data_IF_069910343781
#
_entry.id   IF_069910343781
#
_cell.length_a   1.000
_cell.length_b   1.000
_cell.length_c   1.000
_cell.angle_alpha   90.00
_cell.angle_beta   90.00
_cell.angle_gamma   90.00
#
_symmetry.space_group_name_H-M   'P 1'
#
loop_
_entity.id
_entity.type
_entity.pdbx_description
1 polymer ?
#
# COMPACT_ATOMS: atom_id res chain seq x y z
N UNK A 1 -6.34 2.63 -27.27
CA UNK A 1 -6.61 3.89 -26.97
C UNK A 1 -5.71 4.06 -25.80
N UNK A 2 -5.31 4.85 -25.68
CA UNK A 2 -4.16 5.58 -24.43
C UNK A 2 -5.02 5.69 -23.40
N UNK A 3 -4.64 5.14 -21.99
CA UNK A 3 -5.27 5.99 -20.97
C UNK A 3 -5.37 7.31 -20.55
N UNK A 4 -5.87 7.49 -19.81
CA UNK A 4 -6.04 9.39 -18.92
C UNK A 4 -5.23 9.43 -18.26
N UNK A 5 -4.00 10.37 -18.44
CA UNK A 5 -2.83 10.75 -17.37
C UNK A 5 -3.21 11.97 -16.77
N UNK A 6 -3.12 12.32 -15.15
CA UNK A 6 -2.89 13.25 -14.65
C UNK A 6 -1.91 14.10 -14.92
N UNK A 7 -1.68 15.29 -15.24
CA UNK A 7 -0.50 16.36 -15.42
C UNK A 7 0.63 16.63 -14.45
N UNK A 8 0.07 15.86 -12.90
CA UNK A 8 1.23 15.32 -12.04
C UNK A 8 2.27 14.81 -12.60
N UNK A 9 1.69 13.31 -13.17
CA UNK A 9 2.22 12.15 -13.85
C UNK A 9 3.16 12.52 -15.00
N UNK A 10 3.64 13.62 -15.65
CA UNK A 10 3.85 13.82 -16.86
C UNK A 10 5.59 13.45 -16.96
N UNK A 11 5.87 13.25 -15.73
CA UNK A 11 7.58 12.79 -16.21
C UNK A 11 7.69 11.50 -15.81
N UNK A 12 6.97 10.71 -14.77
CA UNK A 12 6.85 9.15 -14.61
C UNK A 12 6.98 8.44 -15.67
N UNK A 13 6.80 8.53 -17.06
CA UNK A 13 6.88 7.62 -18.16
C UNK A 13 8.45 7.70 -18.06
N UNK A 14 8.92 8.64 -18.36
CA UNK A 14 10.16 8.22 -18.83
C UNK A 14 11.57 8.26 -17.52
N UNK A 15 10.87 8.45 -16.07
CA UNK A 15 11.15 7.87 -15.05
C UNK A 15 11.33 6.38 -14.57
N UNK A 16 10.19 5.80 -15.55
CA UNK A 16 10.07 4.16 -15.20
C UNK A 16 10.80 3.51 -16.26
N UNK A 17 10.83 4.18 -17.10
CA UNK A 17 11.78 3.42 -18.33
C UNK A 17 13.14 3.40 -18.44
N UNK A 18 13.44 4.51 -17.41
CA UNK A 18 15.12 4.36 -17.34
C UNK A 18 15.51 3.33 -15.97
N UNK A 19 14.68 3.40 -15.13
CA UNK A 19 14.74 2.67 -13.84
C UNK A 19 14.66 0.73 -14.61
N UNK A 20 13.25 0.93 -15.32
CA UNK A 20 13.67 -0.85 -15.37
C UNK A 20 14.70 -1.16 -16.79
N UNK A 21 15.24 -0.15 -17.13
CA UNK A 21 17.16 -0.46 -17.79
C UNK A 21 17.95 -0.58 -17.00
N UNK A 22 17.97 -0.01 -16.17
CA UNK A 22 18.88 0.20 -15.33
C UNK A 22 18.84 -0.72 -13.95
N UNK A 23 17.39 -1.78 -13.75
CA UNK A 23 17.25 -2.74 -12.66
C UNK A 23 16.92 -3.78 -13.31
N UNK A 24 17.10 -4.58 -14.66
CA UNK A 24 16.29 -5.60 -15.53
C UNK A 24 16.52 -6.81 -15.29
N UNK A 25 17.88 -7.14 -14.41
CA UNK A 25 18.09 -8.25 -14.10
C UNK A 25 18.26 -8.49 -12.27
N UNK A 26 17.71 -7.28 -11.31
CA UNK A 26 17.74 -7.22 -9.90
C UNK A 26 16.41 -8.06 -9.45
N UNK A 27 15.20 -8.44 -10.31
CA UNK A 27 13.89 -8.99 -9.75
C UNK A 27 14.73 -10.76 -9.44
N UNK A 28 15.10 -10.85 -10.71
CA UNK A 28 15.57 -12.56 -10.47
C UNK A 28 16.33 -13.10 -9.45
N UNK A 29 17.55 -12.01 -9.24
CA UNK A 29 18.19 -12.48 -7.85
C UNK A 29 17.50 -12.42 -6.39
N UNK A 30 16.80 -11.84 -6.26
CA UNK A 30 15.70 -11.84 -5.35
C UNK A 30 14.47 -12.65 -5.18
N UNK A 31 14.01 -13.08 -6.36
CA UNK A 31 13.24 -14.41 -6.26
C UNK A 31 14.00 -15.57 -6.22
N UNK A 32 15.21 -15.52 -6.69
CA UNK A 32 16.22 -16.72 -6.36
C UNK A 32 16.68 -16.71 -4.72
N UNK A 33 16.29 -15.58 -4.28
CA UNK A 33 16.81 -15.53 -2.79
C UNK A 33 15.59 -16.04 -2.04
N UNK A 34 14.51 -15.78 -2.37
CA UNK A 34 12.99 -15.72 -1.89
C UNK A 34 12.63 -17.46 -2.26
N UNK A 35 13.03 -18.13 -2.88
CA UNK A 35 13.10 -19.51 -3.65
C UNK A 35 14.17 -20.49 -2.40
N UNK A 36 15.61 -19.69 -2.32
CA UNK A 36 16.34 -20.41 -1.09
C UNK A 36 15.72 -20.52 -0.31
N UNK A 37 15.14 -19.73 0.53
CA UNK A 37 14.45 -18.99 1.88
C UNK A 37 13.28 -20.20 2.22
N UNK A 38 12.81 -20.80 0.87
CA UNK A 38 11.57 -21.57 1.07
C UNK A 38 12.22 -23.20 0.98
N UNK A 39 13.05 -23.50 0.30
CA UNK A 39 13.80 -24.60 0.00
C UNK A 39 14.64 -24.67 1.57
N UNK A 40 15.43 -23.92 2.55
CA UNK A 40 15.41 -24.38 3.42
C UNK A 40 14.88 -24.90 5.04
N UNK A 41 15.26 -25.73 5.35
CA UNK A 41 14.41 -27.00 6.00
C UNK A 41 14.00 -25.78 7.80
N UNK A 42 12.95 -26.10 8.22
CA UNK A 42 12.70 -25.97 9.28
C UNK A 42 11.54 -24.45 9.54
N UNK A 43 11.52 -23.70 10.20
CA UNK A 43 10.90 -22.28 9.95
C UNK A 43 11.54 -21.45 9.64
N UNK A 44 10.94 -20.57 8.57
CA UNK A 44 11.28 -20.21 6.93
C UNK A 44 11.94 -18.60 7.92
N UNK A 45 12.81 -17.92 7.06
CA UNK A 45 13.80 -16.60 7.89
C UNK A 45 12.97 -15.16 7.53
N UNK A 46 12.81 -14.65 8.63
CA UNK A 46 12.07 -13.58 8.45
C UNK A 46 13.23 -12.55 7.61
N UNK A 47 14.73 -12.83 7.32
CA UNK A 47 15.59 -11.81 6.62
C UNK A 47 15.12 -11.69 5.55
N UNK A 48 13.85 -12.83 4.81
CA UNK A 48 13.68 -12.49 3.75
C UNK A 48 12.66 -11.24 3.42
N UNK A 49 12.08 -11.35 4.43
CA UNK A 49 11.66 -9.71 4.13
C UNK A 49 12.24 -8.77 2.97
N UNK A 50 13.51 -8.36 3.00
CA UNK A 50 14.27 -7.42 2.46
C UNK A 50 13.91 -8.01 0.81
N UNK A 51 14.52 -9.20 0.78
CA UNK A 51 14.09 -9.44 -0.98
C UNK A 51 12.79 -9.49 -1.59
N UNK A 52 11.64 -9.27 -0.77
CA UNK A 52 10.04 -9.55 -1.22
C UNK A 52 9.69 -8.03 -1.08
N UNK A 53 10.87 -7.17 -0.55
CA UNK A 53 10.10 -5.69 -1.04
C UNK A 53 10.80 -5.06 -1.99
N UNK A 54 12.30 -5.67 -2.83
CA UNK A 54 12.62 -5.34 -3.76
C UNK A 54 11.86 -6.16 -4.80
N UNK A 55 11.23 -7.17 -4.67
CA UNK A 55 10.49 -8.07 -5.82
C UNK A 55 9.04 -7.38 -6.39
N UNK A 56 8.70 -6.55 -4.88
CA UNK A 56 7.64 -5.68 -4.56
C UNK A 56 7.61 -4.37 -5.49
N UNK A 57 8.83 -3.89 -5.35
CA UNK A 57 8.93 -2.73 -5.91
C UNK A 57 9.36 -3.07 -7.25
N UNK A 58 10.31 -3.99 -7.65
CA UNK A 58 10.49 -4.13 -9.20
C UNK A 58 9.13 -4.01 -9.87
N UNK A 59 8.43 -5.07 -9.16
CA UNK A 59 6.84 -5.28 -10.07
C UNK A 59 6.18 -3.85 -10.06
N UNK A 60 6.21 -3.12 -9.47
CA UNK A 60 5.53 -1.85 -8.91
C UNK A 60 5.92 -0.75 -10.08
N UNK A 61 7.11 -1.12 -10.04
CA UNK A 61 7.44 -0.08 -11.82
C UNK A 61 7.73 -0.41 -12.66
N UNK A 62 6.97 -1.53 -13.09
CA UNK A 62 6.77 -2.78 -14.31
C UNK A 62 5.37 -2.19 -13.92
N UNK A 63 4.65 -2.15 -13.67
CA UNK A 63 3.25 -1.74 -13.25
C UNK A 63 2.92 -0.64 -13.77
N UNK A 64 3.58 0.54 -13.19
CA UNK A 64 3.92 2.10 -13.66
C UNK A 64 3.91 2.38 -15.12
N UNK A 65 4.90 1.73 -16.04
CA UNK A 65 5.57 1.41 -17.25
C UNK A 65 3.80 1.10 -18.20
N UNK A 66 3.82 -0.50 -17.39
CA UNK A 66 2.50 -1.12 -18.15
C UNK A 66 1.34 0.00 -18.37
N UNK A 67 1.13 1.12 -17.51
CA UNK A 67 -0.26 1.64 -16.95
C UNK A 67 0.54 2.94 -18.22
N UNK A 68 1.67 3.23 -18.16
CA UNK A 68 1.31 4.01 -19.44
C UNK A 68 1.69 4.26 -20.62
N UNK A 69 2.15 2.90 -21.23
CA UNK A 69 2.24 1.94 -22.47
C UNK A 69 0.49 1.55 -22.20
N UNK A 70 -0.15 1.77 -21.77
CA UNK A 70 -1.92 1.22 -21.84
C UNK A 70 -1.88 -0.64 -21.84
N UNK A 71 -1.35 -0.91 -21.59
CA UNK A 71 -0.85 -2.30 -21.64
C UNK A 71 -1.78 -2.90 -20.54
N UNK A 72 -2.97 -3.46 -20.69
CA UNK A 72 -3.59 -4.46 -19.57
C UNK A 72 -3.34 -5.59 -19.08
N UNK A 73 -2.71 -6.23 -20.20
CA UNK A 73 -2.03 -7.55 -19.67
C UNK A 73 -0.71 -7.89 -18.92
N UNK A 74 -0.44 -6.38 -19.01
CA UNK A 74 1.47 -6.72 -18.45
C UNK A 74 0.66 -5.91 -17.18
N UNK A 75 -0.18 -5.27 -17.17
CA UNK A 75 -0.45 -3.81 -15.87
C UNK A 75 -1.38 -5.08 -14.67
N UNK A 76 -2.24 -5.58 -15.51
CA UNK A 76 -2.70 -6.51 -14.81
C UNK A 76 -1.99 -7.64 -13.71
N UNK A 77 -1.07 -8.55 -14.54
CA UNK A 77 0.09 -9.20 -14.06
C UNK A 77 1.10 -8.16 -12.77
N UNK A 78 1.53 -7.48 -13.70
CA UNK A 78 2.46 -6.81 -12.80
C UNK A 78 2.21 -6.22 -11.45
N UNK A 79 0.91 -5.04 -11.51
CA UNK A 79 0.31 -5.07 -10.54
C UNK A 79 -0.09 -5.56 -9.36
N UNK A 80 -1.09 -6.83 -9.77
CA UNK A 80 -1.21 -7.79 -9.13
C UNK A 80 0.35 -9.08 -8.22
N UNK A 81 1.33 -9.07 -8.77
CA UNK A 81 2.38 -9.21 -8.10
C UNK A 81 3.41 -8.11 -7.24
N UNK A 82 2.85 -6.96 -7.59
CA UNK A 82 3.52 -6.21 -6.28
C UNK A 82 2.48 -5.91 -5.18
N UNK A 83 1.75 -6.00 -5.46
CA UNK A 83 0.79 -6.29 -4.35
C UNK A 83 0.92 -7.09 -3.72
N UNK A 84 0.63 -8.88 -4.21
CA UNK A 84 1.17 -10.14 -3.71
C UNK A 84 1.96 -9.72 -2.69
N UNK A 85 3.40 -9.48 -3.22
CA UNK A 85 4.43 -9.04 -2.63
C UNK A 85 4.64 -8.42 -1.64
N UNK A 86 4.38 -7.09 -1.93
CA UNK A 86 4.19 -6.02 -0.84
C UNK A 86 3.37 -6.23 0.59
N UNK A 87 2.41 -6.88 0.19
CA UNK A 87 1.23 -7.42 1.20
C UNK A 87 2.15 -8.14 1.85
N UNK A 88 2.63 -9.61 1.46
CA UNK A 88 3.28 -10.82 2.47
C UNK A 88 4.76 -10.04 3.28
N UNK A 89 5.49 -8.87 2.18
CA UNK A 89 6.09 -8.29 2.95
C UNK A 89 5.82 -7.49 4.20
N UNK A 90 4.71 -6.53 4.20
CA UNK A 90 4.20 -5.87 4.86
C UNK A 90 3.12 -6.68 6.52
N UNK A 91 2.85 -7.88 5.98
CA UNK A 91 2.37 -9.00 6.94
C UNK A 91 3.22 -9.49 8.31
N UNK A 92 4.65 -10.65 7.28
CA UNK A 92 5.34 -10.74 7.85
C UNK A 92 6.26 -9.81 8.96
N UNK A 93 6.33 -8.54 8.26
CA UNK A 93 7.25 -7.84 9.41
C UNK A 93 6.14 -7.24 10.49
N UNK A 94 4.94 -6.73 10.46
CA UNK A 94 3.75 -6.93 11.57
C UNK A 94 3.68 -8.02 12.13
N UNK A 95 3.99 -8.79 11.54
CA UNK A 95 3.81 -10.99 12.63
C UNK A 95 5.48 -10.65 13.20
N UNK A 96 6.14 -10.24 13.11
CA UNK A 96 7.66 -10.15 13.75
C UNK A 96 7.18 -8.91 14.79
N UNK A 97 6.88 -8.41 14.38
CA UNK A 97 6.69 -6.74 15.81
C UNK A 97 5.42 -7.27 16.71
N UNK A 98 4.31 -7.94 16.28
CA UNK A 98 3.53 -8.55 17.01
C UNK A 98 4.07 -9.57 18.16
N UNK A 99 4.96 -10.33 17.87
CA UNK A 99 5.60 -11.46 18.29
C UNK A 99 6.76 -11.15 19.33
N UNK A 100 7.06 -9.83 19.71
CA UNK A 100 8.01 -9.14 20.16
C UNK A 100 7.75 -7.60 20.41
N UNK A 101 6.87 -7.23 20.92
CA UNK A 101 6.32 -5.81 21.20
C UNK A 101 7.27 -4.94 22.63
N UNK A 102 8.43 -4.29 21.43
CA UNK A 102 8.58 -3.33 22.07
C UNK A 102 9.22 -2.13 21.77
N UNK A 103 9.47 -1.14 22.41
CA UNK A 103 10.63 -0.25 21.87
C UNK A 103 11.85 -0.45 20.39
N UNK A 104 11.84 0.00 19.60
CA UNK A 104 12.53 -0.44 18.60
C UNK A 104 12.23 -2.44 18.13
N UNK A 105 11.05 -2.84 18.23
CA UNK A 105 10.33 -3.31 17.75
C UNK A 105 11.05 -3.74 16.07
N UNK A 106 10.93 -4.73 15.19
CA UNK A 106 11.00 -4.38 13.34
C UNK A 106 9.44 -3.80 13.39
N UNK A 107 9.93 -2.91 12.84
CA UNK A 107 7.93 -2.53 12.12
C UNK A 107 8.64 -2.28 10.52
N UNK A 108 7.66 -2.58 10.26
CA UNK A 108 7.41 -1.66 8.35
C UNK A 108 8.05 -0.07 8.64
N UNK A 109 8.73 0.25 7.47
CA UNK A 109 8.37 1.81 7.50
C UNK A 109 7.60 2.78 7.72
N UNK A 110 7.12 3.59 8.13
CA UNK A 110 6.47 4.72 8.25
C UNK A 110 6.26 5.41 7.21
N UNK A 111 5.11 6.05 6.29
CA UNK A 111 4.76 6.38 5.39
C UNK A 111 4.75 5.57 4.32
N UNK A 112 5.87 5.20 3.63
CA UNK A 112 5.70 3.85 2.82
C UNK A 112 5.54 2.52 2.42
N UNK A 113 5.67 1.97 3.33
CA UNK A 113 5.36 0.43 4.18
C UNK A 113 3.96 0.34 4.25
N UNK A 114 3.06 1.34 4.67
CA UNK A 114 1.70 1.52 5.15
C UNK A 114 0.92 1.45 3.75
N UNK A 115 1.17 1.60 2.80
CA UNK A 115 0.73 1.57 1.37
C UNK A 115 0.54 0.22 0.81
N UNK A 116 1.46 -0.57 1.20
CA UNK A 116 1.52 -2.41 0.93
C UNK A 116 0.40 -2.96 1.83
N UNK A 117 0.18 -1.98 3.22
CA UNK A 117 -1.43 -2.67 3.65
C UNK A 117 -2.75 -2.51 2.79
N UNK A 118 -2.62 -1.25 2.21
CA UNK A 118 -3.87 -0.46 1.47
C UNK A 118 -3.93 -1.59 0.07
N UNK A 119 -2.91 -1.62 -0.54
CA UNK A 119 -2.89 -2.46 -1.95
C UNK A 119 -3.58 -3.11 -1.98
N UNK A 120 -4.02 -4.46 -1.49
CA UNK A 120 -4.71 -5.35 -1.37
C UNK A 120 -6.63 -5.07 -1.76
N UNK A 121 -6.99 -3.82 -1.18
CA UNK A 121 -8.14 -3.30 -1.45
C UNK A 121 -8.47 -3.08 -2.53
N UNK A 122 -7.53 -2.61 -3.46
CA UNK A 122 -7.83 -2.26 -5.07
C UNK A 122 -7.88 -3.65 -5.90
N UNK A 123 -7.28 -4.67 -5.76
CA UNK A 123 -8.06 -5.70 -6.58
C UNK A 123 -8.67 -6.58 -5.23
N UNK A 124 -9.52 -6.08 -4.83
CA UNK A 124 -11.18 -6.75 -4.02
C UNK A 124 -10.10 -7.95 -3.74
N UNK A 125 -8.67 -7.88 -2.73
CA UNK A 125 -8.00 -9.11 -1.74
C UNK A 125 -8.20 -9.27 -0.58
N UNK A 126 -10.05 -9.06 -0.02
CA UNK A 126 -9.92 -8.77 1.24
C UNK A 126 -9.65 -9.33 2.79
N UNK A 127 -9.13 -10.56 2.29
CA UNK A 127 -8.04 -11.74 3.32
C UNK A 127 -7.02 -10.92 3.74
N UNK A 128 -6.15 -10.73 2.75
CA UNK A 128 -5.14 -9.97 2.56
C UNK A 128 -5.11 -8.63 2.94
N UNK A 129 -6.42 -7.74 2.63
CA UNK A 129 -6.32 -6.33 2.97
C UNK A 129 -6.78 -6.33 4.35
N UNK A 130 -7.73 -6.92 5.31
CA UNK A 130 -7.65 -7.78 6.28
C UNK A 130 -6.90 -7.52 7.28
N UNK A 131 -6.10 -8.71 7.33
CA UNK A 131 -4.89 -8.97 7.28
C UNK A 131 -3.79 -7.98 7.23
N UNK A 132 -3.68 -7.49 6.41
CA UNK A 132 -2.30 -6.08 6.58
C UNK A 132 -3.32 -4.91 7.48
N UNK A 133 -4.94 -4.72 7.44
CA UNK A 133 -5.29 -3.40 8.39
C UNK A 133 -4.99 -3.68 9.27
N UNK A 134 -5.23 -5.07 10.00
CA UNK A 134 -4.80 -5.71 11.23
C UNK A 134 -3.75 -5.19 11.83
N UNK A 135 -2.15 -5.52 10.78
CA UNK A 135 -0.83 -5.54 11.58
C UNK A 135 -0.50 -3.67 11.18
N UNK A 136 -0.96 -2.93 10.53
CA UNK A 136 -0.94 -1.69 10.41
C UNK A 136 -1.44 -1.31 12.08
N UNK A 137 -2.64 -1.68 12.13
CA UNK A 137 -2.86 -0.98 13.25
C UNK A 137 -2.25 -1.73 14.81
N UNK A 138 -1.76 -2.85 15.02
CA UNK A 138 -1.04 -3.21 16.02
C UNK A 138 0.48 -2.44 15.68
N UNK A 139 0.92 -2.39 14.87
CA UNK A 139 2.14 -1.98 15.18
C UNK A 139 1.96 0.15 15.09
N UNK A 140 1.06 0.33 14.88
CA UNK A 140 0.41 1.82 15.01
C UNK A 140 0.54 2.10 16.54
N UNK A 141 -0.08 1.02 17.10
CA UNK A 141 -0.35 0.77 18.85
C UNK A 141 1.13 0.48 19.48
N UNK A 142 1.57 -0.63 18.96
CA UNK A 142 2.98 -0.79 19.90
C UNK A 142 3.86 0.40 19.94
N UNK A 143 3.57 1.07 18.53
CA UNK A 143 4.83 2.19 18.92
C UNK A 143 4.05 3.77 19.73
N UNK A 144 2.97 3.66 19.76
CA UNK A 144 1.79 4.49 20.92
C UNK A 144 2.31 3.79 22.44
N UNK A 145 2.33 2.71 22.77
CA UNK A 145 2.15 1.96 23.59
C UNK A 145 4.06 1.96 24.26
N UNK A 146 4.76 1.58 23.37
CA UNK A 146 6.22 1.67 23.93
C UNK A 146 6.38 3.06 23.82
N UNK A 147 6.48 3.81 22.98
CA UNK A 147 7.12 5.46 23.03
C UNK A 147 6.41 6.28 23.61
N UNK A 148 6.25 6.53 24.72
CA UNK A 148 5.52 7.54 25.66
C UNK A 148 5.59 9.10 25.28
N UNK A 149 6.77 9.36 24.36
CA UNK A 149 6.67 10.95 23.66
C UNK A 149 5.96 10.87 22.70
N UNK A 150 4.87 11.58 22.41
CA UNK A 150 4.38 11.19 20.61
C UNK A 150 5.28 11.65 19.98
N UNK A 151 6.40 12.75 20.48
CA UNK A 151 7.65 13.39 19.27
C UNK A 151 7.93 12.25 19.10
N UNK A 152 8.62 11.32 19.92
CA UNK A 152 9.68 10.17 19.30
C UNK A 152 8.86 8.91 18.42
N UNK A 153 7.86 8.89 18.60
CA UNK A 153 6.94 7.71 18.02
C UNK A 153 7.51 7.80 16.12
N UNK A 154 7.38 6.32 15.56
CA UNK A 154 7.96 6.44 14.59
C UNK A 154 6.90 6.92 13.62
N UNK A 155 5.34 6.66 13.97
CA UNK A 155 4.51 6.76 13.67
C UNK A 155 3.69 8.00 13.86
N UNK A 156 4.54 9.19 13.90
CA UNK A 156 4.19 10.56 14.50
C UNK A 156 3.08 11.11 13.51
N UNK A 157 3.42 11.13 12.28
CA UNK A 157 2.98 12.26 11.20
C UNK A 157 1.20 11.79 10.80
N UNK A 158 0.47 13.16 10.93
CA UNK A 158 -0.91 13.63 10.88
C UNK A 158 -1.41 12.91 9.59
N UNK A 159 -0.88 12.01 8.92
CA UNK A 159 -0.71 11.91 7.38
C UNK A 159 -1.29 10.65 7.03
N UNK A 160 -0.87 9.67 6.18
CA UNK A 160 -1.55 8.54 5.60
C UNK A 160 -0.90 7.10 6.72
N UNK A 161 -0.31 7.06 7.48
CA UNK A 161 -0.23 6.18 8.66
C UNK A 161 -0.94 6.41 9.18
N UNK A 162 -1.39 7.39 9.71
CA UNK A 162 -2.55 8.03 10.63
C UNK A 162 -3.98 7.39 10.29
N UNK A 163 -4.16 7.94 8.98
CA UNK A 163 -5.48 8.44 8.14
C UNK A 163 -5.85 6.63 7.88
N UNK A 164 -5.05 5.97 7.35
CA UNK A 164 -5.09 4.06 7.60
C UNK A 164 -5.75 3.71 8.94
N UNK A 165 -4.59 4.35 9.70
CA UNK A 165 -5.42 3.90 10.99
C UNK A 165 -6.75 3.59 11.03
N UNK A 166 -7.11 4.63 11.26
CA UNK A 166 -8.71 5.32 12.01
C UNK A 166 -9.74 5.05 10.44
N UNK A 167 -9.14 4.63 9.30
CA UNK A 167 -9.97 4.41 8.12
C UNK A 167 -9.61 2.79 8.05
N UNK A 168 -8.95 2.20 8.12
CA UNK A 168 -9.18 0.31 8.47
C UNK A 168 -9.78 0.01 9.99
N UNK A 169 -9.57 0.48 10.76
CA UNK A 169 -10.10 0.23 11.75
C UNK A 169 -11.85 0.34 11.64
N UNK A 170 -12.30 1.53 10.92
CA UNK A 170 -13.57 1.69 10.65
C UNK A 170 -14.37 0.65 9.71
N UNK A 171 -13.31 0.72 8.69
CA UNK A 171 -14.29 -0.34 7.31
C UNK A 171 -13.54 -1.87 7.36
N UNK A 172 -13.14 -1.91 8.51
CA UNK A 172 -12.45 -3.69 8.90
C UNK A 172 -13.37 -3.59 9.83
N UNK A 173 -13.86 -2.95 10.77
CA UNK A 173 -14.64 -2.75 12.23
C UNK A 173 -13.37 -3.62 13.04
N UNK A 174 -12.18 -3.47 13.00
CA UNK A 174 -11.01 -3.48 14.36
C UNK A 174 -10.95 -2.65 15.33
N UNK A 175 -11.19 -3.05 16.66
CA UNK A 175 -11.04 -2.64 17.91
C UNK A 175 -9.56 -2.14 17.51
N UNK A 176 -9.48 -0.61 18.00
CA UNK A 176 -8.03 -0.04 17.76
C UNK A 176 -8.23 1.11 19.51
N UNK A 177 -7.26 0.83 20.01
CA UNK A 177 -6.85 2.35 21.20
C UNK A 177 -6.26 3.49 20.41
N UNK A 178 -5.97 3.06 19.00
CA UNK A 178 -4.41 4.09 18.72
C UNK A 178 -4.99 5.45 18.77
N UNK A 179 -4.40 6.48 18.93
CA UNK A 179 -4.13 8.35 19.16
C UNK A 179 -3.12 8.66 18.05
N UNK A 180 -3.48 9.18 16.95
CA UNK A 180 -2.56 10.18 16.49
C UNK A 180 -1.77 11.04 17.50
N UNK A 181 -0.21 10.97 17.07
CA UNK A 181 0.35 11.82 17.91
C UNK A 181 0.34 13.27 17.22
N UNK A 182 -0.08 13.40 16.10
CA UNK A 182 -0.03 14.31 15.39
C UNK A 182 -1.93 14.71 14.72
N UNK A 183 -2.51 15.74 14.94
CA UNK A 183 -3.39 15.56 14.17
C UNK A 183 -3.47 15.56 13.24
N UNK A 184 -4.82 14.80 12.63
CA UNK A 184 -5.02 14.53 10.94
C UNK A 184 -4.40 15.86 9.98
N UNK A 185 -4.19 15.99 9.31
CA UNK A 185 -4.22 17.25 7.80
C UNK A 185 -5.71 17.18 7.72
N UNK A 186 -6.25 18.07 7.23
CA UNK A 186 -7.50 18.83 7.11
C UNK A 186 -8.70 17.68 6.08
N UNK A 187 -7.48 17.06 4.72
CA UNK A 187 -7.61 16.92 3.80
C UNK A 187 -8.21 15.19 4.60
N UNK A 188 -7.22 14.21 4.80
CA UNK A 188 -7.62 13.18 5.45
C UNK A 188 -8.53 13.17 6.43
N UNK A 189 -8.80 13.91 7.54
CA UNK A 189 -9.99 14.32 8.25
C UNK A 189 -10.84 14.51 7.88
N UNK A 190 -11.24 15.50 7.34
CA UNK A 190 -12.54 15.45 6.21
C UNK A 190 -13.09 14.17 5.22
N UNK A 191 -11.75 14.03 4.75
CA UNK A 191 -12.10 12.05 4.00
C UNK A 191 -12.34 11.25 5.03
N UNK A 192 -12.15 10.68 6.36
CA UNK A 192 -12.54 10.24 7.51
C UNK A 192 -13.90 10.48 7.88
N UNK A 193 -14.39 11.56 7.95
CA UNK A 193 -15.70 12.05 8.41
C UNK A 193 -16.49 11.74 7.27
N UNK A 194 -15.70 11.66 5.76
CA UNK A 194 -17.13 11.87 4.61
C UNK A 194 -17.01 10.36 4.21
N UNK A 195 -16.46 9.71 4.40
CA UNK A 195 -15.65 8.46 3.59
C UNK A 195 -17.30 7.64 2.98
N UNK A 196 -18.04 7.60 3.41
CA UNK A 196 -19.14 7.10 3.54
C UNK A 196 -20.41 7.84 3.19
N UNK A 197 -20.72 8.76 2.64
CA UNK A 197 -21.34 9.67 2.54
C UNK A 197 -22.00 9.38 1.22
N UNK A 198 -23.68 9.25 1.26
CA UNK A 198 -24.27 8.62 0.22
C UNK A 198 -24.49 10.11 -1.09
N UNK A 199 -23.96 11.11 -0.30
CA UNK A 199 -23.94 12.81 -0.89
C UNK A 199 -23.01 12.23 -2.06
N UNK A 200 -23.41 12.49 -3.61
CA UNK A 200 -21.67 12.98 -4.67
C UNK A 200 -21.30 14.07 -4.19
N UNK A 201 -22.03 15.03 -4.14
CA UNK A 201 -20.88 16.76 -4.22
C UNK A 201 -19.90 16.26 -3.21
N UNK A 202 -20.49 15.94 -1.40
CA UNK A 202 -19.78 15.46 -0.38
C UNK A 202 -18.85 15.11 -0.58
N UNK A 203 -18.70 13.59 -1.37
CA UNK A 203 -17.98 12.69 -1.63
C UNK A 203 -16.65 13.11 -2.67
N UNK A 204 -17.33 13.97 -3.48
CA UNK A 204 -16.53 14.16 -4.92
C UNK A 204 -15.30 15.60 -4.37
N UNK A 205 -15.66 16.20 -3.59
CA UNK A 205 -15.53 17.39 -2.56
C UNK A 205 -14.09 17.07 -1.65
N UNK A 206 -14.34 16.08 -1.08
CA UNK A 206 -13.13 15.44 -0.14
C UNK A 206 -12.14 14.70 -0.80
N UNK A 207 -12.73 13.52 -1.91
CA UNK A 207 -11.90 13.09 -2.76
C UNK A 207 -10.82 14.28 -3.11
N UNK A 208 -11.30 15.03 -3.63
CA UNK A 208 -10.27 16.23 -4.26
C UNK A 208 -9.43 17.14 -3.77
N UNK A 209 -9.94 16.82 -2.02
CA UNK A 209 -8.84 17.98 -1.35
C UNK A 209 -7.83 16.86 -0.90
N UNK A 210 -8.40 15.73 -0.56
CA UNK A 210 -7.16 14.19 -0.46
C UNK A 210 -6.30 14.20 -1.58
N UNK A 211 -6.86 14.27 -3.03
CA UNK A 211 -6.38 14.28 -4.27
C UNK A 211 -5.32 15.27 -4.35
N UNK A 212 -5.35 16.45 -3.87
CA UNK A 212 -4.85 17.65 -4.20
C UNK A 212 -3.57 17.31 -3.28
N UNK A 213 -4.03 17.09 -1.84
CA UNK A 213 -2.71 16.75 -0.79
C UNK A 213 -2.13 15.86 -1.26
N UNK A 214 -2.46 14.81 -1.63
CA UNK A 214 -1.70 13.91 -2.46
C UNK A 214 -0.70 13.62 -3.28
N UNK A 215 -0.89 15.04 -4.01
CA UNK A 215 -0.41 15.96 -5.42
C UNK A 215 0.88 16.25 -4.45
N UNK A 216 0.68 16.65 -3.75
CA UNK A 216 1.52 18.19 -2.94
C UNK A 216 2.71 17.68 -2.31
N UNK A 217 2.04 15.91 -1.64
CA UNK A 217 3.23 15.48 -1.35
C UNK A 217 3.93 13.94 -2.13
N UNK A 218 3.17 13.99 -3.73
CA UNK A 218 4.03 13.20 -4.47
C UNK A 218 5.19 14.21 -4.95
N UNK A 219 6.32 13.99 -4.34
CA UNK A 219 7.86 14.93 -4.76
C UNK A 219 8.96 13.62 -4.20
N UNK A 220 10.06 13.65 -4.93
CA UNK A 220 11.32 13.27 -4.51
C UNK A 220 11.47 13.51 -3.39
N UNK A 221 11.48 12.58 -2.48
CA UNK A 221 12.97 12.71 -1.54
C UNK A 221 14.02 13.41 -1.34
N UNK A 222 14.45 14.09 -0.12
CA UNK A 222 15.93 14.76 0.03
C UNK A 222 16.59 14.49 1.03
N UNK A 223 17.69 14.05 1.13
CA UNK A 223 18.17 13.87 2.52
C UNK A 223 17.63 14.45 3.83
N UNK A 224 17.05 15.12 3.74
CA UNK A 224 15.71 16.31 4.68
C UNK A 224 14.74 16.29 4.91
N UNK A 225 14.05 15.42 3.84
CA UNK A 225 12.46 15.56 3.68
C UNK A 225 11.99 14.36 3.43
N UNK A 226 11.59 13.20 3.72
CA UNK A 226 10.79 12.31 3.10
C UNK A 226 9.70 12.60 2.76
N UNK A 227 9.19 12.39 1.70
CA UNK A 227 7.43 12.68 1.25
C UNK A 227 6.69 10.89 1.43
N UNK A 228 5.50 10.99 1.44
CA UNK A 228 4.28 9.59 1.76
C UNK A 228 4.39 9.27 0.38
N UNK A 229 4.41 10.33 -0.52
CA UNK A 229 3.89 9.36 -2.03
C UNK A 229 4.93 9.72 -2.95
N UNK A 230 6.35 9.42 -2.75
CA UNK A 230 7.64 9.94 -3.45
C UNK A 230 8.09 8.53 -4.55
N UNK A 231 7.57 7.07 -3.98
CA UNK A 231 7.41 6.18 -4.99
C UNK A 231 6.15 6.30 -6.04
N UNK A 232 7.01 5.61 -7.14
CA UNK A 232 5.99 5.99 -8.71
C UNK A 232 4.94 5.65 -8.44
N UNK A 233 4.85 4.10 -8.16
CA UNK A 233 3.30 3.52 -7.55
C UNK A 233 2.79 4.04 -6.79
N UNK A 234 2.74 4.72 -6.10
CA UNK A 234 2.12 5.79 -5.11
C UNK A 234 1.97 6.77 -5.83
N UNK A 235 2.37 7.49 -7.00
CA UNK A 235 2.33 8.36 -7.43
C UNK A 235 1.53 7.99 -8.41
N UNK A 236 0.64 6.95 -9.13
CA UNK A 236 0.28 6.45 -10.29
C UNK A 236 -1.23 6.10 -9.41
N UNK A 237 -1.26 5.42 -8.65
CA UNK A 237 -2.22 4.61 -7.94
C UNK A 237 -2.50 5.03 -6.20
N UNK A 238 -2.94 6.25 -6.29
CA UNK A 238 -2.96 6.62 -5.10
C UNK A 238 -3.43 5.86 -3.95
N UNK A 239 -2.79 4.76 -2.94
CA UNK A 239 -3.36 3.65 -3.03
C UNK A 239 -4.45 3.94 -1.61
N UNK A 240 -4.30 5.27 -0.89
CA UNK A 240 -5.34 5.68 0.47
C UNK A 240 -6.40 5.76 -0.93
N UNK A 241 -6.51 6.83 -1.63
CA UNK A 241 -7.61 7.37 -1.95
C UNK A 241 -8.58 5.98 -3.13
N UNK A 242 -7.55 5.18 -3.55
CA UNK A 242 -8.21 3.85 -4.28
C UNK A 242 -8.70 2.83 -3.44
N UNK A 243 -8.18 2.47 -1.80
CA UNK A 243 -8.35 1.53 -0.79
C UNK A 243 -9.97 2.43 -0.52
N UNK A 244 -10.35 3.37 -0.31
CA UNK A 244 -11.88 3.95 -0.14
C UNK A 244 -13.10 4.02 -0.99
N UNK A 245 -12.01 3.83 -2.28
CA UNK A 245 -12.93 3.76 -3.63
C UNK A 245 -13.34 2.07 -3.16
N UNK A 246 -12.55 1.33 -3.03
CA UNK A 246 -12.51 -0.24 -3.13
C UNK A 246 -13.52 -1.12 -2.53
N UNK A 247 -13.49 -0.11 -0.97
CA UNK A 247 -13.87 -0.68 0.23
C UNK A 247 -15.49 0.27 0.61
N UNK A 248 -15.66 1.59 -0.02
CA UNK A 248 -17.02 1.78 -0.12
C UNK A 248 -18.19 0.97 -1.46
N UNK A 249 -17.01 0.17 -2.62
CA UNK A 249 -17.62 -0.57 -3.62
C UNK A 249 -18.02 -1.91 -2.59
N UNK A 250 -17.44 -2.71 -1.50
CA UNK A 250 -17.32 -3.66 -1.11
C UNK A 250 -18.67 -3.84 -0.07
N UNK A 251 -19.00 -2.17 -0.16
CA UNK A 251 -19.78 -2.12 1.17
C UNK A 251 -21.18 -1.77 0.47
N UNK A 252 -21.14 -2.28 -0.82
CA UNK A 252 -22.31 -1.64 -1.44
C UNK A 252 -22.93 0.17 -1.49
N UNK A 253 -21.57 1.12 -0.93
CA UNK A 253 -22.41 2.04 -0.61
C UNK A 253 -22.30 2.94 -2.65
N UNK A 254 -22.94 3.87 -2.38
CA UNK A 254 -23.02 4.28 -3.83
C UNK A 254 -21.17 4.66 -4.58
N UNK A 255 -21.51 4.31 -6.13
CA UNK A 255 -20.41 4.31 -6.68
C UNK A 255 -20.69 5.72 -7.12
N UNK A 256 -19.40 6.54 -6.78
CA UNK A 256 -19.46 7.55 -7.48
C UNK A 256 -17.93 8.21 -7.82
N UNK A 257 -17.63 8.67 -9.14
CA UNK A 257 -16.39 9.35 -9.63
C UNK A 257 -16.23 10.10 -8.41
N UNK A 258 -14.75 10.24 -8.08
CA UNK A 258 -13.31 10.75 -7.28
C UNK A 258 -14.05 12.19 -7.33
N UNK A 259 -14.17 12.57 -8.68
CA UNK A 259 -13.98 13.69 -9.19
C UNK A 259 -12.86 14.27 -9.52
N UNK A 260 -11.50 13.36 -9.50
CA UNK A 260 -10.52 14.02 -9.81
C UNK A 260 -9.99 12.74 -10.77
N UNK A 261 -8.96 13.32 -11.78
CA UNK A 261 -8.01 12.66 -13.27
C UNK A 261 -7.42 11.30 -12.03
N UNK A 262 -6.45 11.57 -11.17
CA UNK A 262 -5.57 10.89 -10.60
C UNK A 262 -6.22 9.86 -9.38
N UNK A 263 -7.32 9.62 -9.41
CA UNK A 263 -7.84 8.45 -8.72
C UNK A 263 -9.20 7.64 -9.89
N UNK A 264 -10.10 8.63 -11.14
CA UNK A 264 -11.09 8.05 -11.46
C UNK A 264 -10.68 7.33 -12.39
N UNK A 265 -9.06 7.53 -13.06
CA UNK A 265 -9.19 6.81 -14.38
C UNK A 265 -7.83 5.76 -13.58
N UNK A 266 -7.30 5.92 -13.05
CA UNK A 266 -6.30 4.18 -12.53
C UNK A 266 -7.73 3.72 -12.14
N UNK A 267 -8.46 4.11 -11.00
CA UNK A 267 -10.12 3.02 -10.63
C UNK A 267 -10.48 2.64 -11.74
N UNK A 268 -11.08 3.64 -12.90
CA UNK A 268 -11.46 2.73 -13.95
C UNK A 268 -10.82 1.54 -14.90
N UNK A 269 -9.46 1.91 -14.76
CA UNK A 269 -8.62 1.00 -15.01
C UNK A 269 -8.43 -0.71 -14.81
N UNK A 270 -8.39 -0.26 -13.53
CA UNK A 270 -7.96 -1.09 -12.42
C UNK A 270 -9.45 -2.37 -12.46
N UNK A 271 -10.54 -1.82 -12.45
CA UNK A 271 -11.88 -2.18 -12.60
C UNK A 271 -12.26 -3.51 -13.74
N UNK A 272 -11.21 -2.71 -14.72
CA UNK A 272 -11.78 -3.54 -16.00
C UNK A 272 -10.17 -3.94 -16.62
N UNK A 273 -9.32 -4.31 -15.36
CA UNK A 273 -8.01 -5.58 -15.58
C UNK A 273 -8.76 -7.16 -15.87
N UNK A 274 -8.10 -7.66 -17.02
CA UNK A 274 -8.44 -8.77 -16.78
C UNK A 274 -7.54 -9.62 -15.93
N UNK A 275 -8.33 -11.08 -15.54
CA UNK A 275 -7.59 -11.36 -13.99
C UNK A 275 -6.30 -11.70 -14.26
N UNK A 276 -5.50 -12.16 -13.42
CA UNK A 276 -3.92 -12.15 -13.70
C UNK A 276 -4.00 -13.49 -13.07
N UNK A 277 -2.92 -14.42 -13.28
CA UNK A 277 -2.36 -15.70 -12.86
C UNK A 277 -1.86 -15.27 -11.20
N UNK A 278 -1.87 -15.65 -10.41
CA UNK A 278 -1.15 -15.41 -9.21
C UNK A 278 0.69 -15.54 -9.27
N UNK A 279 1.12 -15.08 -8.84
CA UNK A 279 2.83 -15.43 -8.61
C UNK A 279 3.03 -16.76 -7.83
N UNK A 280 3.63 -17.84 -8.63
CA UNK A 280 3.57 -18.86 -8.18
C UNK A 280 4.23 -19.47 -6.62
N UNK A 281 5.74 -18.33 -6.37
CA UNK A 281 6.23 -18.02 -5.60
C UNK A 281 5.87 -17.17 -4.12
N UNK A 282 4.95 -16.13 -4.65
CA UNK A 282 4.24 -15.57 -3.43
C UNK A 282 2.96 -16.61 -2.86
N UNK A 283 1.96 -17.43 -3.92
CA UNK A 283 1.48 -18.54 -3.34
C UNK A 283 2.27 -19.71 -2.49
N UNK A 284 3.27 -19.70 -3.11
CA UNK A 284 3.99 -21.10 -2.34
C UNK A 284 4.75 -20.44 -0.58
N UNK A 285 5.00 -19.41 -0.50
CA UNK A 285 5.61 -18.27 0.56
C UNK A 285 4.12 -18.12 1.35
N UNK A 286 3.15 -17.94 0.83
CA UNK A 286 1.68 -17.52 2.09
C UNK A 286 1.88 -18.39 2.33
N UNK A 287 1.51 -19.64 1.91
CA UNK A 287 1.52 -20.79 2.70
C UNK A 287 2.29 -21.77 3.78
N UNK A 288 3.10 -20.78 3.37
CA UNK A 288 4.57 -21.19 3.99
C UNK A 288 4.86 -20.70 5.39
N UNK A 289 4.52 -19.16 5.51
CA UNK A 289 4.26 -18.23 6.49
C UNK A 289 3.22 -18.25 7.65
N UNK A 290 2.01 -18.81 6.83
CA UNK A 290 1.17 -19.22 7.54
C UNK A 290 1.06 -20.54 8.87
N UNK A 291 1.96 -21.30 7.97
CA UNK A 291 2.14 -22.73 8.67
C UNK A 291 2.97 -22.22 9.79
N UNK A 292 4.47 -21.55 9.54
CA UNK A 292 5.92 -21.57 10.48
C UNK A 292 5.68 -20.22 11.43
N UNK A 293 4.35 -19.14 10.90
CA UNK A 293 4.34 -18.11 12.42
C UNK A 293 2.56 -17.87 12.56
N UNK A 294 2.17 -18.45 13.57
CA UNK A 294 0.96 -18.83 14.49
C UNK A 294 0.65 -17.41 14.21
N UNK A 295 1.08 -16.12 14.54
CA UNK A 295 0.18 -14.81 14.57
C UNK A 295 0.11 -14.53 13.09
N UNK A 296 1.15 -15.18 11.80
CA UNK A 296 0.80 -14.01 10.26
C UNK A 296 -0.94 -14.98 10.10
N UNK A 297 -1.40 -13.68 9.13
CA UNK A 297 -2.51 -13.76 8.75
C UNK A 297 -2.60 -13.68 7.32
#
# INVERSE_FOLDING_TARGET
MTWPLDRSLKKLPKECSEWLEYERNNPDRHIASVQGYLDEPGIVNAKLATPLRWIAHAYSIAACDAYFRSDAGDLSRFLNWSIAFGSLYYRLWGTCAAMRPARGASFPSPLWDSNRAAGPCMLSDWPAAEAGAYFLIRDLENDQDHVPDPRDRWYREGTNDSFYGYFFADAFGIESHYQSATPLVTAYRQLLEHWRSDHLEVFQRVMREAAAFHISRSKHGTDKHTYEFEKDIDRVFPPELLAVQAVRQRLGLPAFEAGHPLVDAPWAVIQALPPAAPHPLAVALEARLKRDYPLFR
#
